data_IF_051746379198
#
_entry.id   IF_051746379198
#
_cell.length_a   1.000
_cell.length_b   1.000
_cell.length_c   1.000
_cell.angle_alpha   90.00
_cell.angle_beta   90.00
_cell.angle_gamma   90.00
#
_symmetry.space_group_name_H-M   'P 1'
#
loop_
_entity.id
_entity.type
_entity.pdbx_description
1 polymer ?
#
# COMPACT_ATOMS: atom_id res chain seq x y z
N UNK A 1 -13.77 0.87 16.41
CA UNK A 1 -12.77 1.08 15.84
C UNK A 1 -12.36 1.15 15.51
N UNK A 2 -11.15 0.44 14.54
CA UNK A 2 -9.59 -0.09 14.38
C UNK A 2 -8.92 1.15 14.36
N UNK A 3 -7.93 1.43 15.00
CA UNK A 3 -6.84 2.24 14.87
C UNK A 3 -6.43 2.34 13.79
N UNK A 4 -5.75 3.43 12.68
CA UNK A 4 -4.87 3.66 11.93
C UNK A 4 -3.31 3.52 12.25
N UNK A 5 -3.23 2.38 11.29
CA UNK A 5 -1.83 1.68 11.74
C UNK A 5 -1.20 3.38 11.07
N UNK A 6 0.30 3.75 12.12
CA UNK A 6 0.89 4.61 12.01
C UNK A 6 2.06 4.35 11.42
N UNK A 7 2.57 4.70 10.39
CA UNK A 7 3.89 4.33 9.39
C UNK A 7 4.95 5.48 9.33
N UNK A 8 4.63 6.63 10.21
CA UNK A 8 5.26 7.45 10.44
C UNK A 8 5.68 8.05 11.87
N UNK A 9 6.93 8.22 12.66
CA UNK A 9 6.78 8.37 13.86
C UNK A 9 6.41 9.90 14.46
N UNK A 10 5.57 9.95 15.20
CA UNK A 10 5.03 10.91 15.31
C UNK A 10 6.31 12.43 15.93
N UNK A 11 6.77 12.04 16.42
CA UNK A 11 7.56 12.77 17.23
C UNK A 11 8.97 13.58 16.34
N UNK A 12 9.40 12.84 15.32
CA UNK A 12 10.37 13.02 14.50
C UNK A 12 10.13 12.61 12.67
N UNK A 13 8.65 12.05 12.62
CA UNK A 13 8.88 11.70 11.19
C UNK A 13 9.46 10.98 10.35
N UNK A 14 10.41 10.49 11.20
CA UNK A 14 11.07 9.01 10.08
C UNK A 14 10.47 7.84 10.37
N UNK A 15 10.58 6.95 9.19
CA UNK A 15 9.89 5.82 9.05
C UNK A 15 10.00 4.73 10.38
N UNK A 16 9.11 3.89 10.56
CA UNK A 16 8.74 3.11 11.96
C UNK A 16 8.91 1.80 11.24
N UNK A 17 9.14 1.01 12.52
CA UNK A 17 9.69 -0.35 12.52
C UNK A 17 8.88 -1.03 12.75
N UNK A 18 8.36 -2.28 12.28
CA UNK A 18 7.39 -3.28 12.89
C UNK A 18 7.97 -4.03 14.03
N UNK A 19 8.22 -4.05 15.03
CA UNK A 19 8.60 -5.00 16.72
C UNK A 19 8.32 -6.11 16.89
N UNK A 20 7.01 -5.93 16.59
CA UNK A 20 6.32 -7.56 17.31
C UNK A 20 5.42 -7.71 16.30
N UNK A 21 5.25 -8.90 16.23
CA UNK A 21 3.70 -9.78 15.87
C UNK A 21 3.05 -11.03 16.61
N UNK A 22 2.11 -10.54 16.70
CA UNK A 22 1.24 -11.89 17.67
C UNK A 22 0.76 -12.99 16.77
N UNK A 23 0.49 -14.09 16.90
CA UNK A 23 -0.16 -15.02 16.09
C UNK A 23 -1.64 -15.45 16.64
N UNK A 24 -2.90 -14.73 16.13
CA UNK A 24 -4.25 -15.15 16.83
C UNK A 24 -4.44 -16.86 17.02
N UNK A 25 -3.80 -17.58 16.88
CA UNK A 25 -4.67 -18.95 16.55
C UNK A 25 -3.53 -19.60 17.79
N UNK A 26 -2.16 -19.53 18.23
CA UNK A 26 -1.52 -19.50 19.28
C UNK A 26 -0.48 -19.03 20.35
N UNK A 27 -1.21 -17.68 20.45
CA UNK A 27 -0.40 -16.94 20.79
C UNK A 27 1.40 -15.89 20.55
N UNK A 28 1.60 -17.24 19.71
CA UNK A 28 3.32 -17.21 19.68
C UNK A 28 3.43 -15.74 19.05
N UNK A 29 4.73 -14.85 19.72
CA UNK A 29 4.78 -13.61 19.93
C UNK A 29 6.34 -14.00 19.16
N UNK A 30 6.17 -13.40 17.53
CA UNK A 30 7.23 -13.44 16.99
C UNK A 30 8.05 -11.56 17.14
N UNK A 31 9.36 -11.91 17.84
CA UNK A 31 9.76 -10.20 17.93
C UNK A 31 11.51 -10.02 17.25
N UNK A 32 11.12 -8.54 16.61
CA UNK A 32 12.62 -8.79 15.56
C UNK A 32 12.10 -6.88 15.13
N UNK A 33 13.49 -7.02 14.51
CA UNK A 33 13.52 -5.51 13.43
C UNK A 33 12.62 -5.80 11.99
N UNK A 34 11.77 -5.64 11.72
CA UNK A 34 11.18 -5.58 10.68
C UNK A 34 11.00 -4.14 9.61
N UNK A 35 11.08 -4.12 8.60
CA UNK A 35 10.90 -2.78 7.66
C UNK A 35 9.06 -3.23 7.48
N UNK A 36 8.38 -1.92 7.26
CA UNK A 36 7.26 -1.72 7.28
C UNK A 36 7.05 -2.00 5.25
N UNK A 37 6.09 -3.05 5.41
CA UNK A 37 5.72 -3.63 3.95
C UNK A 37 5.91 -2.07 2.93
N UNK A 38 6.39 -2.21 1.73
CA UNK A 38 6.06 -1.27 0.67
C UNK A 38 5.09 -0.55 0.35
N UNK A 39 3.95 -1.69 0.45
CA UNK A 39 2.54 -1.58 0.15
C UNK A 39 1.82 -0.61 1.14
N UNK A 40 2.85 -0.36 2.25
CA UNK A 40 2.12 0.77 3.68
C UNK A 40 2.44 1.93 3.53
N UNK A 41 4.00 1.96 2.56
CA UNK A 41 4.43 3.24 2.65
C UNK A 41 3.57 4.09 1.34
N UNK A 42 2.69 3.26 1.05
CA UNK A 42 1.73 4.46 -0.30
C UNK A 42 0.67 5.16 0.26
N UNK A 43 -0.15 5.71 -0.05
CA UNK A 43 -0.53 6.96 0.33
C UNK A 43 -2.20 5.70 -0.06
N UNK A 44 -3.25 5.43 0.74
CA UNK A 44 -4.96 4.59 0.64
C UNK A 44 -5.64 5.10 -0.52
N UNK A 45 -5.23 6.11 -1.53
CA UNK A 45 -5.86 6.27 -2.94
C UNK A 45 -4.59 5.26 -3.57
N UNK A 46 -3.39 5.34 -3.70
CA UNK A 46 -2.60 4.43 -4.10
C UNK A 46 -3.16 2.94 -4.10
N UNK A 47 -3.23 2.44 -2.77
CA UNK A 47 -3.07 1.43 -2.45
C UNK A 47 -4.56 0.49 -2.97
N UNK A 48 -5.51 1.74 -2.89
CA UNK A 48 -6.52 1.04 -3.70
C UNK A 48 -7.03 1.05 -4.97
N UNK A 49 -5.85 1.85 -5.64
CA UNK A 49 -5.50 1.55 -6.96
C UNK A 49 -4.79 0.48 -7.28
N UNK A 50 -3.65 0.02 -7.06
CA UNK A 50 -3.08 -1.24 -6.88
C UNK A 50 -3.85 -2.42 -6.79
N UNK A 51 -4.87 -2.28 -5.43
CA UNK A 51 -6.20 -3.40 -5.06
C UNK A 51 -7.10 -3.65 -6.69
N UNK A 52 -7.80 -2.58 -7.24
CA UNK A 52 -8.47 -2.55 -8.12
C UNK A 52 -7.54 -3.04 -9.44
N UNK A 53 -6.31 -2.59 -9.65
CA UNK A 53 -5.12 -2.99 -10.76
C UNK A 53 -5.47 -4.82 -10.55
N UNK A 54 -5.20 -5.09 -9.30
CA UNK A 54 -4.73 -6.70 -9.14
C UNK A 54 -6.21 -7.12 -9.84
N UNK A 55 -7.57 -6.78 -9.17
CA UNK A 55 -8.46 -7.53 -9.38
C UNK A 55 -9.05 -7.41 -10.76
N UNK A 56 -8.63 -6.40 -11.12
CA UNK A 56 -9.19 -5.95 -12.96
C UNK A 56 -8.10 -7.20 -13.55
N UNK A 57 -6.83 -7.89 -13.08
CA UNK A 57 -6.44 -8.59 -13.46
C UNK A 57 -5.38 -8.20 -14.61
N UNK A 58 -5.25 -6.82 -13.55
CA UNK A 58 -3.97 -5.67 -14.82
C UNK A 58 -4.56 -5.25 -15.75
N UNK A 59 -6.02 -5.24 -16.46
CA UNK A 59 -6.63 -4.47 -17.46
C UNK A 59 -7.13 -3.21 -16.89
N UNK A 60 -6.48 -2.35 -17.74
CA UNK A 60 -6.42 -0.70 -17.37
C UNK A 60 -7.26 -0.37 -18.42
N UNK A 61 -7.80 -1.21 -19.26
CA UNK A 61 -9.18 -0.62 -20.09
C UNK A 61 -10.42 -0.56 -19.07
N UNK A 62 -10.38 -1.94 -18.40
CA UNK A 62 -11.67 -2.19 -17.27
C UNK A 62 -11.47 -1.17 -16.33
N UNK A 63 -10.29 -0.58 -15.98
CA UNK A 63 -9.64 0.38 -14.76
C UNK A 63 -10.76 1.45 -15.33
N UNK A 64 -10.37 2.35 -16.50
CA UNK A 64 -10.63 3.31 -16.93
C UNK A 64 -12.68 2.86 -16.76
N UNK A 65 -13.11 2.39 -17.57
CA UNK A 65 -14.29 2.12 -17.67
C UNK A 65 -14.57 1.99 -15.80
N UNK A 66 -14.61 1.55 -14.82
CA UNK A 66 -14.82 0.91 -13.54
C UNK A 66 -14.73 2.58 -13.08
N UNK A 67 -13.71 3.32 -13.38
CA UNK A 67 -13.53 4.43 -12.74
C UNK A 67 -13.91 5.86 -13.26
N UNK A 68 -14.74 5.71 -14.02
CA UNK A 68 -15.09 6.63 -15.38
C UNK A 68 -14.26 7.67 -15.67
N UNK A 69 -12.68 7.18 -16.09
CA UNK A 69 -11.37 8.21 -16.60
C UNK A 69 -11.10 7.35 -17.86
N UNK A 70 -10.50 8.29 -18.33
CA UNK A 70 -9.67 7.99 -19.66
C UNK A 70 -8.43 7.02 -19.24
N UNK A 71 -8.71 6.06 -20.77
CA UNK A 71 -7.32 5.00 -20.24
C UNK A 71 -5.72 5.83 -20.19
N UNK A 72 -5.87 6.72 -20.96
CA UNK A 72 -4.23 7.78 -20.38
C UNK A 72 -4.18 8.16 -18.84
N UNK A 73 -5.74 8.66 -18.31
CA UNK A 73 -5.33 8.94 -17.04
C UNK A 73 -5.04 7.74 -15.98
N UNK A 74 -5.49 6.12 -16.56
CA UNK A 74 -5.34 5.47 -15.40
C UNK A 74 -3.66 4.98 -15.90
N UNK A 75 -3.37 4.60 -17.09
CA UNK A 75 -2.29 4.83 -17.44
C UNK A 75 -1.06 5.42 -16.50
N UNK A 76 -1.14 7.03 -16.97
CA UNK A 76 -0.29 7.64 -16.27
C UNK A 76 -0.15 7.32 -14.83
N UNK A 77 -1.56 7.48 -13.74
CA UNK A 77 -1.58 6.41 -12.56
C UNK A 77 -0.36 5.53 -12.58
N UNK A 78 -1.01 5.29 -13.01
CA UNK A 78 -0.26 3.30 -13.01
C UNK A 78 1.56 3.57 -12.80
N UNK A 79 1.54 4.54 -13.97
CA UNK A 79 3.46 4.83 -14.48
C UNK A 79 3.66 5.70 -13.15
N UNK A 80 3.28 6.60 -12.88
CA UNK A 80 3.45 7.32 -11.63
C UNK A 80 3.66 6.41 -10.28
N UNK A 81 2.42 5.39 -10.35
CA UNK A 81 2.73 4.46 -8.65
C UNK A 81 4.20 3.55 -8.94
N UNK A 82 4.31 3.22 -10.11
CA UNK A 82 5.53 2.23 -10.84
C UNK A 82 6.87 3.16 -10.21
N UNK A 83 6.72 4.54 -10.60
CA UNK A 83 8.16 4.91 -10.37
C UNK A 83 8.64 4.96 -8.66
N UNK A 84 7.43 5.49 -7.69
CA UNK A 84 7.28 5.74 -7.02
C UNK A 84 7.95 4.56 -5.88
N UNK A 85 7.01 3.42 -6.47
CA UNK A 85 7.54 1.90 -5.43
C UNK A 85 9.33 1.87 -6.27
N UNK A 86 9.96 2.09 -7.11
CA UNK A 86 11.24 1.84 -7.86
C UNK A 86 12.04 2.65 -6.85
N UNK A 87 11.77 3.68 -6.56
CA UNK A 87 12.55 4.81 -5.51
C UNK A 87 12.20 4.66 -4.07
N UNK A 88 11.78 3.48 -3.30
CA UNK A 88 11.34 2.94 -1.63
C UNK A 88 12.06 2.39 -1.82
#
# INVERSE_FOLDING_TARGET
MIPKLPIQCPSCENVLLVRQLICENCDTTVSGRYMLPVFLKLTEEEQQFILQFLISSGSLKEMAAKMSISYPTVRNKLDDIIEKISKL
#
